data_IF_669332075552
#
_entry.id   IF_669332075552
#
_cell.length_a   1.000
_cell.length_b   1.000
_cell.length_c   1.000
_cell.angle_alpha   90.00
_cell.angle_beta   90.00
_cell.angle_gamma   90.00
#
_symmetry.space_group_name_H-M   'P 1'
#
loop_
_entity.id
_entity.type
_entity.pdbx_description
1 polymer ?
#
# COMPACT_ATOMS: atom_id res chain seq x y z
N UNK A 1 -12.30 -5.24 -0.63
CA UNK A 1 -12.11 -6.14 0.44
C UNK A 1 -10.90 -6.96 0.42
N UNK A 2 -9.47 -6.52 1.27
CA UNK A 2 -8.62 -6.81 1.55
C UNK A 2 -8.35 -8.14 2.08
N UNK A 3 -9.68 -8.92 2.63
CA UNK A 3 -9.32 -10.37 3.20
C UNK A 3 -8.35 -11.38 2.74
N UNK A 4 -8.17 -11.81 1.32
CA UNK A 4 -7.48 -12.81 0.79
C UNK A 4 -5.78 -11.93 0.59
N UNK A 5 -5.65 -10.74 0.84
CA UNK A 5 -4.14 -9.67 0.61
C UNK A 5 -3.16 -10.16 1.97
N UNK A 6 -2.20 -10.74 1.21
CA UNK A 6 -0.96 -10.88 2.28
C UNK A 6 -0.18 -9.78 3.17
N UNK A 7 -0.41 -9.33 3.93
CA UNK A 7 0.80 -8.57 4.79
C UNK A 7 1.87 -8.35 4.06
N UNK A 8 2.53 -7.66 4.01
CA UNK A 8 4.21 -7.74 3.60
C UNK A 8 4.95 -7.36 4.59
N UNK A 9 4.75 -5.69 4.92
CA UNK A 9 5.35 -4.54 6.29
C UNK A 9 3.90 -4.03 6.40
N UNK A 10 4.58 -4.34 8.01
CA UNK A 10 3.98 -3.07 9.23
C UNK A 10 5.26 -2.23 9.90
N UNK A 11 4.66 -0.71 9.14
CA UNK A 11 5.56 0.16 9.56
C UNK A 11 4.61 0.90 10.87
N UNK A 12 4.79 0.47 11.74
CA UNK A 12 4.45 0.80 13.16
C UNK A 12 4.55 2.41 13.67
N UNK A 13 5.83 2.38 13.62
CA UNK A 13 6.26 4.22 13.47
C UNK A 13 5.29 5.09 12.99
N UNK A 14 4.94 4.61 11.90
CA UNK A 14 4.20 5.32 10.96
C UNK A 14 2.53 5.16 10.72
N UNK A 15 1.95 3.90 11.53
CA UNK A 15 1.05 3.58 11.35
C UNK A 15 0.36 3.44 10.09
N UNK A 16 1.46 2.50 9.32
CA UNK A 16 1.17 2.07 7.59
C UNK A 16 1.36 0.62 7.39
N UNK A 17 0.42 -0.25 6.98
CA UNK A 17 -0.01 -1.77 6.77
C UNK A 17 0.04 -1.39 4.83
N UNK A 18 1.77 -2.10 5.07
CA UNK A 18 1.44 -2.40 3.60
C UNK A 18 0.91 -4.12 2.46
N UNK A 19 0.44 -4.12 2.12
CA UNK A 19 -0.34 -5.51 1.91
C UNK A 19 0.06 -5.67 0.44
N UNK A 20 0.16 -7.40 -0.33
CA UNK A 20 0.51 -7.91 -1.66
C UNK A 20 -0.74 -8.12 -2.03
N UNK A 21 -1.15 -8.22 -3.20
CA UNK A 21 -2.59 -8.65 -3.44
C UNK A 21 -2.33 -10.50 -3.85
N UNK A 22 -3.20 -11.26 -3.39
CA UNK A 22 -2.78 -12.89 -4.13
C UNK A 22 -2.07 -12.98 -5.31
N UNK A 23 -1.88 -12.27 -6.12
CA UNK A 23 -1.62 -12.92 -7.20
C UNK A 23 -0.10 -12.46 -7.59
N UNK A 24 0.34 -11.48 -6.59
CA UNK A 24 1.50 -10.85 -6.06
C UNK A 24 1.71 -9.81 -7.11
N UNK A 25 0.51 -9.39 -7.85
CA UNK A 25 0.63 -8.08 -8.53
C UNK A 25 0.95 -6.83 -8.42
N UNK A 26 0.07 -6.36 -7.28
CA UNK A 26 0.16 -5.15 -6.38
C UNK A 26 0.16 -5.33 -5.00
N UNK A 27 0.73 -3.80 -5.01
CA UNK A 27 0.80 -3.62 -3.40
C UNK A 27 0.18 -2.41 -3.26
N UNK A 28 -0.60 -2.61 -2.17
CA UNK A 28 -1.49 -1.77 -0.67
C UNK A 28 -1.17 -1.06 0.00
N UNK A 29 -1.13 0.49 0.06
CA UNK A 29 -0.84 0.48 1.38
C UNK A 29 -1.97 1.27 2.78
N UNK A 30 -1.82 0.82 2.94
CA UNK A 30 -3.17 1.29 4.14
C UNK A 30 -2.24 2.08 5.38
N UNK A 31 -3.44 3.39 5.82
CA UNK A 31 -2.95 4.10 6.64
C UNK A 31 -3.86 3.53 8.00
N UNK A 32 -3.47 3.24 8.84
CA UNK A 32 -4.29 2.06 9.86
C UNK A 32 -5.11 2.82 10.84
N UNK A 33 -3.95 4.84 10.99
CA UNK A 33 -5.16 5.56 11.81
C UNK A 33 -6.48 5.70 11.47
N UNK A 34 -6.41 6.42 9.85
CA UNK A 34 -8.12 6.31 9.38
C UNK A 34 -8.67 5.41 8.88
N UNK A 35 -7.79 4.27 8.63
CA UNK A 35 -8.17 2.69 8.32
C UNK A 35 -8.41 2.91 6.08
N UNK A 36 -7.82 4.03 5.89
CA UNK A 36 -7.73 3.99 4.12
C UNK A 36 -6.39 3.63 3.45
N UNK A 37 -7.32 3.66 2.47
CA UNK A 37 -6.28 3.17 0.83
C UNK A 37 -5.64 4.02 0.69
N UNK A 38 -3.94 4.77 1.12
CA UNK A 38 -3.04 5.85 0.93
C UNK A 38 -2.70 5.52 -0.16
N UNK A 39 -2.23 4.23 -0.95
CA UNK A 39 -1.61 3.77 -2.38
C UNK A 39 -2.36 2.85 -2.76
N UNK A 40 -1.86 2.36 -3.89
CA UNK A 40 -1.39 0.91 -4.94
C UNK A 40 -1.08 1.02 -5.99
N UNK A 41 0.00 0.41 -6.01
CA UNK A 41 1.44 0.16 -6.65
C UNK A 41 1.36 -1.11 -7.82
N UNK A 42 1.58 -0.99 -8.85
CA UNK A 42 1.53 -2.19 -9.71
C UNK A 42 3.22 -2.62 -9.78
N UNK A 43 3.50 -3.68 -9.83
CA UNK A 43 5.01 -4.46 -9.22
C UNK A 43 5.56 -4.59 -10.65
N UNK A 44 4.52 -4.85 -11.36
CA UNK A 44 5.40 -5.60 -13.05
C UNK A 44 5.60 -4.13 -13.70
N UNK A 45 4.86 -3.03 -13.39
CA UNK A 45 5.36 -1.85 -14.38
C UNK A 45 5.66 -0.48 -13.47
N UNK A 46 5.56 -0.67 -12.50
CA UNK A 46 6.03 0.06 -10.95
C UNK A 46 5.32 1.12 -10.76
N UNK A 47 3.95 1.19 -11.61
CA UNK A 47 3.33 2.42 -11.56
C UNK A 47 2.19 2.43 -10.35
N UNK A 48 2.24 3.80 -10.22
CA UNK A 48 0.79 3.47 -9.07
C UNK A 48 -0.29 3.74 -9.58
N UNK A 49 -1.17 2.89 -9.50
CA UNK A 49 -2.40 2.44 -10.04
C UNK A 49 -3.84 3.33 -9.20
N UNK A 50 -3.56 3.79 -7.80
CA UNK A 50 -4.21 4.41 -7.26
C UNK A 50 -3.45 5.26 -6.41
N UNK A 51 -3.64 6.77 -6.24
CA UNK A 51 -3.59 7.65 -5.27
C UNK A 51 -4.04 8.10 -4.94
N UNK A 52 -4.81 7.61 -3.69
CA UNK A 52 -5.19 8.92 -2.76
C UNK A 52 -5.07 9.50 -2.15
N UNK A 53 -3.76 9.72 -1.29
CA UNK A 53 -2.87 10.69 -0.56
C UNK A 53 -1.63 10.64 -1.46
N UNK A 54 -1.42 11.44 -2.16
CA UNK A 54 -0.73 11.20 -3.04
C UNK A 54 1.06 11.86 -2.47
N UNK A 55 0.83 12.74 -1.32
CA UNK A 55 1.85 13.14 -0.54
C UNK A 55 2.26 11.88 0.37
N UNK A 56 1.34 11.47 0.73
CA UNK A 56 1.91 9.98 1.76
C UNK A 56 2.58 8.95 1.07
N UNK A 57 1.59 8.62 0.36
CA UNK A 57 1.71 7.62 -0.62
C UNK A 57 3.20 7.12 -1.33
N UNK A 58 3.80 8.61 -1.97
CA UNK A 58 5.02 8.61 -1.90
C UNK A 58 6.22 9.23 -1.62
N UNK A 59 5.83 9.10 -0.06
CA UNK A 59 6.52 9.07 1.07
C UNK A 59 6.72 7.83 1.15
N UNK A 60 6.02 6.85 1.17
CA UNK A 60 5.85 5.61 1.90
C UNK A 60 6.77 4.53 1.03
N UNK A 61 6.17 4.51 -0.28
CA UNK A 61 6.48 3.62 -1.82
C UNK A 61 7.97 3.87 -2.15
N UNK A 62 8.38 5.45 -1.97
CA UNK A 62 9.78 5.24 -2.73
C UNK A 62 11.38 5.22 -1.55
N UNK A 63 10.89 4.05 -1.17
CA UNK A 63 12.03 3.18 -0.13
C UNK A 63 12.66 2.60 -1.38
#
# INVERSE_FOLDING_TARGET
DFKDWKTLYLMHDKLYLVIESPDGAMEACIHLEDNDVVGIKDKATGEDIYDGNLRLAKKILKR
#
